data_IF_899105045178
#
_entry.id   IF_899105045178
#
_cell.length_a   1.000
_cell.length_b   1.000
_cell.length_c   1.000
_cell.angle_alpha   90.00
_cell.angle_beta   90.00
_cell.angle_gamma   90.00
#
_symmetry.space_group_name_H-M   'P 1'
#
loop_
_entity.id
_entity.type
_entity.pdbx_description
1 polymer ?
#
# COMPACT_ATOMS: atom_id res chain seq x y z
N UNK A 1 9.75 -16.21 -15.10
CA UNK A 1 10.70 -15.01 -15.35
C UNK A 1 10.79 -14.31 -13.52
N UNK A 2 11.63 -15.00 -12.66
CA UNK A 2 11.28 -14.25 -11.35
C UNK A 2 12.41 -12.76 -11.35
N UNK A 3 11.14 -11.71 -11.86
CA UNK A 3 11.92 -10.27 -11.33
C UNK A 3 13.03 -10.18 -10.34
N UNK A 4 14.18 -10.14 -10.92
CA UNK A 4 15.34 -9.83 -10.11
C UNK A 4 15.19 -8.48 -8.80
N UNK A 5 15.37 -8.58 -7.71
CA UNK A 5 15.03 -7.74 -6.71
C UNK A 5 13.70 -8.03 -5.78
N UNK A 6 12.63 -8.99 -6.47
CA UNK A 6 11.65 -9.15 -5.50
C UNK A 6 10.39 -8.48 -5.72
N UNK A 7 9.79 -7.92 -6.08
CA UNK A 7 8.86 -6.44 -6.03
C UNK A 7 7.40 -7.31 -5.79
N UNK A 8 7.24 -8.21 -6.54
CA UNK A 8 5.91 -8.98 -6.53
C UNK A 8 6.15 -9.43 -4.45
N UNK A 9 7.33 -9.84 -4.15
CA UNK A 9 7.37 -10.82 -2.75
C UNK A 9 6.92 -9.16 -1.84
N UNK A 10 7.89 -8.55 -2.29
CA UNK A 10 7.84 -7.08 -1.27
C UNK A 10 6.74 -6.32 -1.22
N UNK A 11 5.42 -6.18 -2.44
CA UNK A 11 4.05 -5.77 -2.45
C UNK A 11 3.35 -6.80 -1.43
N UNK A 12 3.56 -8.70 -1.65
CA UNK A 12 2.74 -8.89 -0.61
C UNK A 12 3.00 -8.89 0.53
N UNK A 13 4.52 -9.06 1.23
CA UNK A 13 4.74 -8.74 3.03
C UNK A 13 4.42 -7.97 3.30
N UNK A 14 4.51 -6.70 2.37
CA UNK A 14 4.56 -5.31 2.60
C UNK A 14 2.97 -5.26 3.01
N UNK A 15 1.98 -5.42 1.96
CA UNK A 15 0.73 -5.14 2.07
C UNK A 15 0.02 -6.32 3.80
N UNK A 16 0.50 -7.20 3.91
CA UNK A 16 -0.01 -8.32 4.89
C UNK A 16 0.63 -7.81 6.08
N UNK A 17 2.39 -7.11 6.28
CA UNK A 17 2.66 -6.53 7.31
C UNK A 17 1.88 -4.76 7.65
N UNK A 18 1.32 -4.13 6.70
CA UNK A 18 0.51 -3.21 6.98
C UNK A 18 -0.92 -3.57 7.19
N UNK A 19 -1.60 -4.77 6.83
CA UNK A 19 -2.79 -4.69 7.47
C UNK A 19 -2.83 -5.48 8.85
N UNK A 20 -1.65 -6.29 9.14
CA UNK A 20 -1.68 -6.72 10.72
C UNK A 20 -1.32 -5.07 11.49
N UNK A 21 -0.59 -4.05 11.13
CA UNK A 21 -0.28 -3.00 11.75
C UNK A 21 -1.60 -2.93 12.00
N UNK A 22 -2.67 -2.01 11.11
CA UNK A 22 -3.55 -2.00 10.83
C UNK A 22 -4.93 -2.32 11.79
N UNK A 23 -4.56 -3.75 11.46
CA UNK A 23 -5.62 -4.33 12.71
C UNK A 23 -5.53 -4.30 13.94
N UNK A 24 -3.90 -3.79 14.14
CA UNK A 24 -3.39 -4.04 15.77
C UNK A 24 -3.69 -2.38 16.30
N UNK A 25 -3.52 -1.36 15.33
CA UNK A 25 -3.95 -0.30 15.61
C UNK A 25 -5.53 0.35 16.05
N UNK A 26 -6.57 -0.44 15.07
CA UNK A 26 -8.28 -1.02 15.16
C UNK A 26 -8.25 -1.79 16.28
N UNK A 27 -7.99 -2.67 16.74
CA UNK A 27 -8.33 -3.28 18.00
C UNK A 27 -7.27 -2.54 19.29
N UNK A 28 -6.57 -1.36 19.19
CA UNK A 28 -5.99 -0.64 19.96
C UNK A 28 -6.78 0.84 20.11
N UNK A 29 -8.01 1.19 19.71
CA UNK A 29 -8.80 1.27 20.02
C UNK A 29 -9.28 3.08 18.96
N UNK A 30 -8.44 2.66 17.54
CA UNK A 30 -8.71 3.40 16.65
C UNK A 30 -10.03 3.51 16.07
N UNK A 31 -10.61 4.53 15.93
CA UNK A 31 -11.75 4.85 15.32
C UNK A 31 -11.99 5.26 14.06
N UNK A 32 -10.76 6.09 13.52
CA UNK A 32 -10.77 6.71 12.06
C UNK A 32 -9.39 5.84 11.18
N UNK A 33 -9.56 5.51 10.50
CA UNK A 33 -8.88 5.04 9.47
C UNK A 33 -8.67 6.24 8.30
N UNK A 34 -7.64 6.93 8.25
CA UNK A 34 -6.84 7.37 7.14
C UNK A 34 -6.06 7.09 5.94
N UNK A 35 -5.94 6.80 4.28
CA UNK A 35 -5.69 6.32 3.81
C UNK A 35 -4.99 7.29 2.70
N UNK A 36 -3.61 7.62 2.97
CA UNK A 36 -3.01 8.81 2.34
C UNK A 36 -2.47 8.07 1.29
N UNK A 37 -2.71 8.75 -0.26
CA UNK A 37 -2.61 8.22 -1.36
C UNK A 37 -3.18 6.84 -1.63
N UNK A 38 -4.56 6.70 -1.37
CA UNK A 38 -5.44 5.43 -1.40
C UNK A 38 -5.34 4.48 -2.46
N UNK A 39 -5.34 5.25 -3.69
CA UNK A 39 -4.71 4.45 -4.89
C UNK A 39 -6.05 3.64 -5.25
N UNK A 40 -5.78 2.48 -5.85
CA UNK A 40 -6.75 1.06 -5.86
C UNK A 40 -6.49 0.69 -4.33
N UNK A 41 -6.04 0.62 -3.16
CA UNK A 41 -6.17 0.33 -2.18
C UNK A 41 -7.62 -0.20 -1.58
N UNK A 42 -7.63 -1.26 -1.06
CA UNK A 42 -9.06 -2.28 -0.96
C UNK A 42 -9.38 -2.67 0.62
N UNK A 43 -8.50 -1.92 1.45
CA UNK A 43 -8.25 -2.08 3.10
C UNK A 43 -9.83 -1.98 3.52
N UNK A 44 -10.45 -0.96 2.73
CA UNK A 44 -11.85 -0.05 3.57
C UNK A 44 -12.72 -1.52 2.99
N UNK A 45 -13.05 -2.26 2.48
CA UNK A 45 -13.42 -3.16 1.85
C UNK A 45 -13.44 -4.50 2.26
N UNK A 46 -12.06 -4.85 2.73
CA UNK A 46 -11.82 -6.39 2.57
C UNK A 46 -11.45 -7.01 4.02
N UNK A 47 -10.75 -5.75 4.75
CA UNK A 47 -10.47 -5.85 5.99
C UNK A 47 -11.66 -5.53 6.90
N UNK A 48 -12.36 -6.70 7.57
CA UNK A 48 -13.07 -6.72 8.65
C UNK A 48 -13.40 -5.54 9.88
N UNK A 49 -11.86 -5.30 10.26
CA UNK A 49 -11.74 -4.48 11.54
C UNK A 49 -11.88 -3.11 11.30
N UNK A 50 -11.90 -2.89 9.79
CA UNK A 50 -11.55 -1.32 9.36
C UNK A 50 -13.21 -1.19 8.95
N UNK A 51 -13.97 -1.89 8.50
CA UNK A 51 -15.28 -1.43 8.64
C UNK A 51 -16.64 -1.01 9.64
N UNK A 52 -15.46 -1.12 11.01
CA UNK A 52 -16.24 -0.61 12.28
C UNK A 52 -15.52 1.06 12.62
N UNK A 53 -14.57 1.42 11.66
CA UNK A 53 -14.08 2.61 11.30
C UNK A 53 -14.82 3.53 10.44
N UNK A 54 -14.76 5.01 10.71
CA UNK A 54 -14.51 5.62 9.54
C UNK A 54 -13.50 5.90 8.53
N UNK A 55 -13.76 5.81 7.51
CA UNK A 55 -12.19 5.63 6.69
C UNK A 55 -12.28 6.87 5.64
N UNK A 56 -11.33 7.23 5.81
CA UNK A 56 -10.85 8.50 5.07
C UNK A 56 -10.07 8.36 3.92
N UNK A 57 -10.62 8.44 2.57
CA UNK A 57 -9.46 7.50 1.46
C UNK A 57 -8.86 9.42 0.74
N UNK A 58 -8.05 9.65 0.83
CA UNK A 58 -7.48 10.82 0.23
C UNK A 58 -6.97 10.14 -0.67
N UNK A 59 -6.97 11.26 -2.05
CA UNK A 59 -6.17 10.43 -3.16
C UNK A 59 -6.24 11.70 -4.63
N UNK A 60 -5.54 11.61 -5.35
CA UNK A 60 -6.00 12.48 -6.73
C UNK A 60 -6.91 12.13 -7.30
N UNK A 61 -8.16 13.17 -7.62
CA UNK A 61 -9.37 13.75 -7.74
C UNK A 61 -9.53 12.31 -8.93
N UNK A 62 -8.98 12.31 -9.98
CA UNK A 62 -8.61 11.48 -11.38
C UNK A 62 -8.88 10.03 -11.03
N UNK A 63 -7.61 9.31 -10.39
CA UNK A 63 -7.73 8.24 -9.62
C UNK A 63 -8.94 7.51 -8.91
N UNK A 64 -9.08 8.78 -7.92
CA UNK A 64 -10.36 8.56 -6.80
C UNK A 64 -11.70 8.30 -7.55
N UNK A 65 -12.16 9.26 -8.52
CA UNK A 65 -12.97 8.92 -9.58
C UNK A 65 -13.58 7.39 -10.09
N UNK A 66 -12.32 7.17 -10.77
CA UNK A 66 -12.46 5.69 -11.82
C UNK A 66 -12.60 4.96 -10.64
N UNK A 67 -12.05 4.56 -9.02
CA UNK A 67 -12.01 3.70 -8.28
C UNK A 67 -13.42 3.40 -7.64
N UNK A 68 -14.23 5.11 -7.12
CA UNK A 68 -15.13 5.03 -7.41
C UNK A 68 -16.41 3.93 -7.87
N UNK A 69 -16.32 4.59 -9.07
CA UNK A 69 -16.87 4.01 -10.23
C UNK A 69 -16.71 2.12 -10.24
N UNK A 70 -15.75 1.90 -9.55
CA UNK A 70 -15.22 0.25 -9.36
C UNK A 70 -15.87 -0.16 -7.99
N UNK A 71 -15.86 0.61 -7.13
CA UNK A 71 -16.38 0.30 -5.95
C UNK A 71 -17.97 0.34 -6.20
N UNK A 72 -18.89 1.44 -6.77
CA UNK A 72 -20.25 1.06 -6.46
C UNK A 72 -20.40 0.04 -7.52
N UNK A 73 -19.91 -0.61 -8.65
CA UNK A 73 -20.37 -1.61 -9.19
C UNK A 73 -19.98 -2.96 -8.69
N UNK A 74 -18.71 -3.26 -7.65
CA UNK A 74 -18.51 -4.05 -6.64
C UNK A 74 -18.69 -4.72 -5.35
N UNK A 75 -19.36 -3.61 -4.60
CA UNK A 75 -19.34 -3.31 -3.29
C UNK A 75 -20.99 -2.67 -2.96
N UNK A 76 -21.72 -3.65 -2.72
CA UNK A 76 -22.95 -3.02 -1.77
C UNK A 76 -22.92 -1.57 -1.07
N UNK A 77 -23.90 -0.75 -1.58
CA UNK A 77 -24.06 0.64 -0.81
C UNK A 77 -23.73 0.47 0.81
N UNK A 78 -24.33 -0.47 1.54
CA UNK A 78 -24.19 -0.80 3.14
C UNK A 78 -22.87 -0.86 3.51
N UNK A 79 -21.77 -1.65 2.82
CA UNK A 79 -20.67 -2.52 2.63
C UNK A 79 -19.76 -1.40 2.67
N UNK A 80 -20.07 -0.20 2.47
CA UNK A 80 -19.00 1.54 1.69
C UNK A 80 -19.51 2.31 2.66
N UNK A 81 -20.66 2.37 3.36
CA UNK A 81 -21.35 3.35 4.24
C UNK A 81 -19.86 4.16 4.77
N UNK A 82 -18.97 3.04 5.72
CA UNK A 82 -17.95 4.03 6.57
C UNK A 82 -17.19 5.09 5.71
N UNK A 83 -17.21 4.99 4.54
CA UNK A 83 -16.14 5.39 3.41
C UNK A 83 -16.53 6.83 2.72
N UNK A 84 -15.51 7.71 3.42
CA UNK A 84 -14.98 8.96 2.99
C UNK A 84 -14.21 9.37 2.01
N UNK A 85 -14.46 9.76 0.76
CA UNK A 85 -13.61 9.77 -0.51
C UNK A 85 -13.06 11.43 -0.27
N UNK A 86 -11.95 11.67 -0.40
CA UNK A 86 -11.23 13.12 -0.41
C UNK A 86 -10.52 13.42 -0.97
N UNK A 87 -10.92 14.28 -2.34
CA UNK A 87 -10.25 14.09 -3.25
C UNK A 87 -9.28 15.37 -3.23
N UNK A 88 -7.99 15.27 -3.26
CA UNK A 88 -6.70 15.62 -3.31
C UNK A 88 -5.68 15.37 -3.98
N UNK A 89 -4.80 16.72 -4.42
CA UNK A 89 -3.56 16.55 -4.72
C UNK A 89 -2.51 16.55 -3.61
N UNK A 90 -1.61 15.39 -3.07
CA UNK A 90 -0.96 14.98 -1.78
C UNK A 90 0.15 16.43 -2.07
N UNK A 91 0.88 16.44 -3.29
CA UNK A 91 1.99 17.29 -3.95
C UNK A 91 1.52 19.25 -3.16
N UNK A 92 0.27 18.99 -3.56
CA UNK A 92 -0.43 20.54 -3.39
C UNK A 92 -1.41 21.81 -1.99
N UNK A 93 -1.73 20.14 -1.56
CA UNK A 93 -3.04 20.11 -0.93
C UNK A 93 -1.88 20.63 0.76
N UNK A 94 -2.83 21.10 1.68
CA UNK A 94 -2.66 21.53 3.12
C UNK A 94 -3.16 20.10 3.91
N UNK A 95 -2.70 19.58 3.96
CA UNK A 95 -2.95 17.72 4.94
C UNK A 95 -3.42 18.32 5.89
N UNK A 96 -3.47 19.32 6.69
CA UNK A 96 -3.99 19.48 7.93
C UNK A 96 -5.33 20.10 7.97
N UNK A 97 -5.59 20.90 7.26
CA UNK A 97 -6.92 21.53 7.04
C UNK A 97 -7.55 20.63 6.07
N UNK A 98 -7.20 19.88 4.84
CA UNK A 98 -7.55 19.17 4.25
C UNK A 98 -8.70 18.01 4.98
N UNK A 99 -7.65 17.32 6.13
CA UNK A 99 -8.65 16.34 7.05
C UNK A 99 -9.53 17.10 7.62
N UNK A 100 -9.37 17.96 8.59
CA UNK A 100 -10.09 18.63 9.15
C UNK A 100 -11.39 19.04 8.57
N UNK A 101 -11.28 19.69 7.22
CA UNK A 101 -12.53 19.91 6.64
C UNK A 101 -13.48 18.18 6.28
N UNK A 102 -12.64 17.42 5.52
CA UNK A 102 -13.39 16.19 5.36
C UNK A 102 -13.95 15.49 6.62
N UNK A 103 -13.57 16.00 7.76
CA UNK A 103 -14.32 15.46 9.01
C UNK A 103 -13.53 14.09 10.04
N UNK A 104 -12.34 14.30 9.65
CA UNK A 104 -11.47 13.65 10.85
C UNK A 104 -10.97 14.38 11.82
N UNK A 105 -11.78 13.97 13.02
CA UNK A 105 -11.52 14.56 14.43
C UNK A 105 -10.18 14.15 15.34
N UNK A 106 -9.89 15.22 16.07
CA UNK A 106 -8.67 14.78 16.73
C UNK A 106 -9.00 13.48 17.74
N UNK A 107 -8.76 12.39 17.22
CA UNK A 107 -9.27 10.87 18.13
C UNK A 107 -7.94 10.28 18.02
N UNK A 108 -7.81 9.13 18.75
CA UNK A 108 -6.56 7.92 17.94
C UNK A 108 -7.81 7.21 16.87
N UNK A 109 -6.85 6.84 15.73
CA UNK A 109 -6.80 7.16 14.19
C UNK A 109 -5.32 6.36 13.92
N UNK A 110 -5.69 5.79 12.77
CA UNK A 110 -4.68 4.96 11.75
C UNK A 110 -4.31 5.25 10.62
N UNK A 111 -3.23 5.78 10.53
CA UNK A 111 -2.94 6.10 9.22
C UNK A 111 -2.50 5.44 8.62
N UNK A 112 -2.51 5.27 7.41
CA UNK A 112 -1.72 4.20 6.40
C UNK A 112 -1.71 5.21 5.24
N UNK A 113 -0.26 5.48 4.64
CA UNK A 113 0.61 5.88 3.97
C UNK A 113 1.86 5.18 2.62
N UNK A 114 1.32 4.32 2.19
CA UNK A 114 1.73 3.10 1.29
C UNK A 114 1.92 3.66 0.42
N UNK A 115 3.24 3.07 -0.43
CA UNK A 115 4.01 3.61 -1.84
C UNK A 115 3.88 4.71 -2.11
N UNK A 116 3.80 6.27 -0.72
CA UNK A 116 3.38 7.53 -1.61
C UNK A 116 4.92 8.78 -1.99
N UNK A 117 5.29 8.03 -0.22
CA UNK A 117 6.91 8.96 0.33
C UNK A 117 8.01 8.91 -0.60
N UNK A 118 8.18 7.86 -1.49
CA UNK A 118 9.02 7.69 -2.15
C UNK A 118 8.91 8.75 -3.55
N UNK A 119 7.74 9.26 -3.96
CA UNK A 119 7.67 10.60 -5.24
C UNK A 119 7.64 11.72 -4.77
N UNK A 120 7.45 12.18 -3.15
CA UNK A 120 7.64 13.73 -2.82
C UNK A 120 9.03 14.08 -2.74
N UNK A 121 8.78 15.01 -2.42
CA UNK A 121 9.95 16.23 -1.69
C UNK A 121 9.97 15.98 -0.43
N UNK A 122 11.49 16.31 0.46
CA UNK A 122 11.36 16.06 1.68
C UNK A 122 10.68 16.59 2.56
N UNK A 123 10.50 18.36 1.98
CA UNK A 123 9.60 19.31 2.77
C UNK A 123 7.91 18.75 3.01
N UNK A 124 7.51 18.22 1.28
CA UNK A 124 6.30 17.60 1.80
C UNK A 124 6.24 16.47 2.44
N UNK A 125 7.17 15.56 2.94
CA UNK A 125 7.14 14.59 3.87
C UNK A 125 6.89 15.26 5.11
N UNK A 126 7.73 15.77 5.20
CA UNK A 126 7.95 16.01 7.33
C UNK A 126 6.92 17.08 7.25
N UNK A 127 6.09 18.11 6.43
CA UNK A 127 5.00 18.77 6.52
C UNK A 127 3.56 18.10 6.97
N UNK A 128 3.83 16.53 6.12
CA UNK A 128 2.65 15.54 6.46
C UNK A 128 2.50 15.31 7.56
N UNK A 129 3.90 14.32 7.87
CA UNK A 129 4.06 13.75 9.58
C UNK A 129 3.79 14.84 10.61
N UNK A 130 3.57 15.76 10.57
CA UNK A 130 3.71 17.25 11.62
C UNK A 130 1.77 17.48 10.82
N UNK A 131 1.53 17.62 10.19
CA UNK A 131 -0.04 17.28 9.92
C UNK A 131 -0.85 16.41 10.83
N UNK A 132 -0.41 15.08 10.72
CA UNK A 132 -0.60 13.97 11.23
C UNK A 132 -0.83 13.73 12.63
N UNK A 133 0.63 14.50 12.71
CA UNK A 133 0.89 14.45 14.62
C UNK A 133 0.01 15.69 15.35
N UNK A 134 -0.76 16.83 14.42
CA UNK A 134 -1.24 17.76 15.22
C UNK A 134 -2.70 17.57 14.89
N UNK A 135 -3.49 16.96 13.80
CA UNK A 135 -4.47 16.59 13.56
C UNK A 135 -5.11 15.28 14.01
N UNK A 136 -4.32 14.72 14.97
CA UNK A 136 -4.54 13.13 15.68
C UNK A 136 -4.23 12.80 17.05
N UNK A 137 -5.16 12.38 17.73
CA UNK A 137 -5.09 12.12 19.18
C UNK A 137 -3.72 11.12 19.55
N UNK A 138 -3.23 11.82 20.68
CA UNK A 138 -1.97 10.58 21.02
C UNK A 138 -2.61 9.00 21.27
N UNK A 139 -1.58 8.38 20.73
CA UNK A 139 -1.55 7.09 20.50
C UNK A 139 -2.41 6.79 19.60
N UNK A 140 -2.25 7.63 18.52
CA UNK A 140 -2.66 7.11 16.80
C UNK A 140 -1.70 6.64 16.34
N UNK A 141 -1.41 5.85 15.07
CA UNK A 141 -0.44 5.13 14.34
C UNK A 141 -0.63 5.70 13.36
N UNK A 142 0.60 6.06 12.54
CA UNK A 142 1.48 6.30 11.04
C UNK A 142 2.46 4.80 10.61
N UNK A 143 1.03 4.43 9.93
CA UNK A 143 1.91 3.13 8.79
C UNK A 143 2.31 3.44 7.62
N UNK A 144 3.86 3.33 7.69
CA UNK A 144 4.07 4.32 5.98
C UNK A 144 5.27 3.47 5.37
N UNK A 145 5.08 3.87 4.35
CA UNK A 145 6.36 2.80 3.49
C UNK A 145 7.41 4.15 3.00
N UNK A 146 8.77 3.53 2.83
CA UNK A 146 10.00 4.21 2.50
C UNK A 146 11.12 3.70 1.73
N UNK A 147 11.68 4.17 0.94
CA UNK A 147 12.55 3.67 0.88
C UNK A 147 14.17 4.14 1.52
N UNK A 148 15.12 2.70 1.55
CA UNK A 148 16.24 3.15 2.25
C UNK A 148 16.75 4.46 0.98
N UNK A 149 17.46 5.45 1.67
CA UNK A 149 18.28 6.59 0.92
C UNK A 149 19.40 5.64 0.28
N UNK A 150 20.22 5.26 0.62
CA UNK A 150 21.50 4.63 0.56
C UNK A 150 21.24 3.48 -0.99
N UNK A 151 19.87 3.32 -1.10
CA UNK A 151 19.60 2.37 -2.72
C UNK A 151 19.51 3.74 -3.24
N UNK A 152 18.85 4.75 -2.86
CA UNK A 152 18.55 5.83 -4.24
C UNK A 152 19.90 6.85 -3.94
N UNK A 153 20.74 7.09 -3.53
CA UNK A 153 22.26 7.77 -3.70
C UNK A 153 23.23 6.64 -3.86
N UNK A 154 23.36 5.38 -4.01
CA UNK A 154 24.00 4.63 -4.62
C UNK A 154 25.24 4.18 -3.74
N UNK A 155 25.08 4.68 -2.00
CA UNK A 155 26.02 4.89 -1.00
C UNK A 155 25.48 3.39 -0.32
N UNK A 156 24.53 2.47 -0.47
CA UNK A 156 24.42 1.10 -0.03
C UNK A 156 24.48 0.37 -1.28
N UNK A 157 25.18 -1.05 -0.66
CA UNK A 157 25.01 -2.15 -1.45
C UNK A 157 23.67 -3.10 -1.88
N UNK A 158 22.78 -2.57 -2.77
CA UNK A 158 21.39 -3.43 -2.66
C UNK A 158 21.21 -4.00 -3.81
N UNK A 159 20.79 -5.37 -3.85
CA UNK A 159 20.48 -6.03 -5.01
C UNK A 159 18.83 -5.55 -5.65
N UNK A 160 18.78 -5.40 -7.31
CA UNK A 160 17.57 -5.33 -7.87
C UNK A 160 16.99 -3.34 -7.25
N UNK A 161 17.87 -2.90 -7.30
CA UNK A 161 17.55 -1.73 -6.92
C UNK A 161 17.50 -0.37 -8.40
N UNK A 162 18.59 -1.12 -9.13
CA UNK A 162 19.03 -0.67 -10.63
C UNK A 162 17.74 -0.88 -11.05
N UNK A 163 17.44 -2.54 -11.51
CA UNK A 163 16.29 -2.83 -12.37
C UNK A 163 14.81 -2.14 -11.81
N UNK A 164 14.61 -2.27 -10.64
CA UNK A 164 13.28 -1.34 -9.98
C UNK A 164 13.35 0.08 -10.52
N UNK A 165 13.97 0.95 -9.76
CA UNK A 165 14.34 1.98 -10.45
C UNK A 165 13.89 2.44 -11.82
N UNK A 166 14.96 1.59 -12.88
CA UNK A 166 14.69 2.14 -14.28
C UNK A 166 13.49 1.14 -14.70
N UNK A 167 12.48 0.34 -14.46
CA UNK A 167 10.94 0.09 -14.37
C UNK A 167 10.04 1.25 -14.00
N UNK A 168 10.21 1.79 -12.46
CA UNK A 168 9.24 2.76 -12.48
C UNK A 168 9.44 4.14 -12.97
N UNK A 169 10.74 4.21 -13.57
CA UNK A 169 11.35 5.60 -14.09
C UNK A 169 10.56 5.45 -15.56
N UNK A 170 10.52 4.08 -15.98
CA UNK A 170 10.14 4.21 -17.31
C UNK A 170 8.04 4.20 -17.65
N UNK A 171 7.60 4.13 -16.37
CA UNK A 171 6.07 4.26 -15.85
C UNK A 171 6.27 5.99 -15.81
N UNK A 172 7.28 6.45 -15.16
CA UNK A 172 6.82 8.13 -15.51
C UNK A 172 6.91 8.80 -14.15
N UNK A 173 7.04 7.52 -12.93
CA UNK A 173 7.42 7.74 -11.89
C UNK A 173 8.70 6.94 -11.27
N UNK A 174 9.84 7.76 -10.88
CA UNK A 174 11.19 8.51 -10.42
C UNK A 174 11.14 8.25 -8.84
N UNK A 175 11.53 7.32 -8.81
CA UNK A 175 12.04 7.64 -7.14
C UNK A 175 12.81 9.07 -6.62
N UNK A 176 11.81 9.64 -6.10
CA UNK A 176 12.49 10.70 -5.50
C UNK A 176 13.07 11.17 -4.07
N UNK A 177 12.81 10.74 -3.79
CA UNK A 177 12.40 10.51 -1.63
C UNK A 177 13.23 9.23 -1.14
N UNK A 178 14.14 9.34 -0.25
CA UNK A 178 14.10 8.22 0.56
C UNK A 178 14.72 8.60 1.93
N UNK A 179 14.71 7.96 3.44
CA UNK A 179 14.64 7.86 4.71
C UNK A 179 16.15 7.16 4.88
N UNK A 180 16.71 7.70 6.05
CA UNK A 180 17.98 6.35 6.79
C UNK A 180 17.31 6.03 8.04
N UNK A 181 17.41 4.55 7.47
CA UNK A 181 16.54 3.58 8.61
C UNK A 181 17.18 4.00 10.10
N UNK A 182 18.83 4.01 9.98
CA UNK A 182 19.18 4.39 11.32
C UNK A 182 19.08 5.88 11.98
N UNK A 183 18.31 7.21 11.14
CA UNK A 183 17.96 7.96 11.24
C UNK A 183 16.70 8.32 11.46
N UNK A 184 16.02 7.38 11.32
CA UNK A 184 14.43 7.75 11.44
C UNK A 184 13.96 7.70 12.69
N UNK A 185 14.07 7.48 13.66
CA UNK A 185 13.77 7.76 15.20
C UNK A 185 13.70 9.32 15.24
N UNK A 186 15.07 9.97 14.88
CA UNK A 186 15.22 11.29 15.38
C UNK A 186 14.52 12.26 14.37
N UNK A 187 14.37 11.56 13.04
CA UNK A 187 13.53 12.49 12.08
C UNK A 187 12.34 12.61 12.03
N UNK A 188 11.52 11.42 12.91
CA UNK A 188 9.74 11.39 13.54
C UNK A 188 9.99 12.36 14.30
N UNK A 189 11.09 11.92 15.37
CA UNK A 189 10.66 12.91 16.77
C UNK A 189 10.94 14.42 16.54
N UNK A 190 11.34 15.11 15.37
CA UNK A 190 11.21 16.76 14.84
C UNK A 190 10.26 16.51 14.41
N UNK A 191 9.44 15.70 13.92
CA UNK A 191 8.01 15.79 13.58
C UNK A 191 6.70 15.34 14.71
N UNK A 192 7.39 15.36 15.64
CA UNK A 192 5.98 14.70 16.54
C UNK A 192 5.73 13.40 16.83
N UNK A 193 6.68 12.68 16.24
CA UNK A 193 6.02 11.07 15.90
C UNK A 193 7.16 10.38 16.83
N UNK A 194 6.77 8.93 17.40
CA UNK A 194 7.91 8.22 17.87
C UNK A 194 7.93 6.84 16.84
N UNK A 195 8.97 6.21 17.02
CA UNK A 195 8.97 5.23 16.11
C UNK A 195 8.74 3.73 16.78
N UNK A 196 8.09 3.22 16.35
CA UNK A 196 7.68 1.98 17.06
C UNK A 196 7.67 0.59 16.52
N UNK A 197 8.27 0.89 15.26
CA UNK A 197 8.64 -0.72 14.52
C UNK A 197 9.05 0.11 12.79
N UNK A 198 10.68 -0.45 12.59
CA UNK A 198 10.60 -0.58 11.09
C UNK A 198 11.31 -1.60 10.55
N UNK A 199 10.80 -2.39 9.41
CA UNK A 199 11.03 -3.44 9.00
C UNK A 199 11.30 -3.50 7.50
N UNK A 200 12.34 -3.79 6.72
CA UNK A 200 12.06 -3.95 5.56
C UNK A 200 11.11 -5.19 5.19
N UNK A 201 11.28 -4.99 3.71
CA UNK A 201 10.20 -5.96 2.69
C UNK A 201 11.22 -7.45 2.96
N UNK A 202 12.29 -7.21 3.01
CA UNK A 202 13.19 -8.83 2.87
C UNK A 202 12.97 -9.41 4.44
N UNK A 203 13.05 -8.68 5.83
CA UNK A 203 12.44 -9.44 6.81
C UNK A 203 11.17 -9.52 7.40
N UNK A 204 9.96 -9.15 6.41
CA UNK A 204 8.89 -9.01 6.73
C UNK A 204 8.41 -10.61 5.78
N UNK A 205 9.47 -10.55 5.06
CA UNK A 205 8.96 -11.81 3.90
C UNK A 205 9.95 -13.39 4.80
N UNK A 206 10.54 -13.05 5.72
CA UNK A 206 11.32 -14.18 6.47
C UNK A 206 10.21 -14.44 7.74
N UNK A 207 9.75 -13.18 7.80
CA UNK A 207 8.37 -13.59 8.63
C UNK A 207 7.20 -14.44 8.38
N UNK A 208 6.62 -13.87 7.07
CA UNK A 208 5.39 -14.43 6.32
C UNK A 208 5.81 -15.50 5.70
N UNK A 209 6.61 -15.39 4.64
CA UNK A 209 7.09 -16.07 3.43
C UNK A 209 7.42 -17.79 4.25
N UNK A 210 8.28 -17.46 4.67
CA UNK A 210 9.48 -18.52 5.36
C UNK A 210 8.70 -19.65 6.23
N UNK A 211 7.37 -19.31 7.10
CA UNK A 211 7.00 -20.36 7.42
C UNK A 211 6.20 -21.34 6.67
N UNK A 212 5.96 -21.15 5.31
CA UNK A 212 5.24 -21.24 4.49
C UNK A 212 6.18 -21.77 3.21
N UNK A 213 7.21 -21.82 3.40
CA UNK A 213 7.79 -23.00 2.69
C UNK A 213 8.44 -22.20 1.40
N UNK A 214 8.07 -20.55 1.28
CA UNK A 214 8.56 -19.79 0.42
C UNK A 214 9.49 -18.72 0.51
N UNK A 215 10.67 -18.93 -0.28
CA UNK A 215 11.77 -17.75 -0.12
C UNK A 215 11.88 -17.21 -1.32
N UNK A 216 11.04 -16.32 -2.05
CA UNK A 216 11.11 -15.43 -3.01
C UNK A 216 12.12 -14.50 -2.64
N UNK A 217 12.41 -14.03 -3.29
CA UNK A 217 13.96 -12.13 -2.68
C UNK A 217 12.59 -11.39 -2.78
N UNK A 218 12.88 -10.72 -1.25
CA UNK A 218 12.27 -9.44 -1.45
C UNK A 218 13.14 -8.29 -1.17
N UNK A 219 12.59 -7.41 -1.33
CA UNK A 219 13.40 -5.92 -1.18
C UNK A 219 14.39 -5.23 0.28
N UNK A 220 15.74 -5.70 0.47
CA UNK A 220 15.97 -5.21 1.76
C UNK A 220 16.05 -3.37 1.88
N UNK A 221 15.64 -2.95 0.61
CA UNK A 221 15.83 -1.16 0.57
C UNK A 221 14.64 -0.52 0.42
N UNK A 222 13.17 -1.45 0.98
CA UNK A 222 11.90 -0.95 1.17
C UNK A 222 11.18 -1.44 2.19
N UNK A 223 11.26 -0.23 2.94
CA UNK A 223 10.26 -0.38 4.37
C UNK A 223 9.18 -0.37 4.79
N UNK A 224 8.79 -0.55 5.87
CA UNK A 224 7.29 -0.53 6.34
C UNK A 224 7.81 0.28 7.63
N UNK A 225 7.49 0.90 7.98
CA UNK A 225 7.56 1.52 9.28
C UNK A 225 6.18 2.46 10.47
N UNK A 226 6.15 2.04 11.63
CA UNK A 226 5.00 2.28 12.15
C UNK A 226 5.48 3.37 13.46
N UNK A 227 5.05 4.71 13.58
CA UNK A 227 5.08 5.50 14.47
C UNK A 227 3.96 5.94 15.18
N UNK A 228 4.03 6.44 16.41
CA UNK A 228 2.76 6.89 17.23
C UNK A 228 2.86 8.23 17.59
N UNK A 229 1.64 9.01 17.34
CA UNK A 229 1.41 10.29 18.00
C UNK A 229 1.96 10.10 19.87
N UNK A 230 3.09 10.57 20.35
CA UNK A 230 3.37 10.29 21.76
C UNK A 230 2.41 11.55 22.85
N UNK A 231 1.56 10.56 23.78
CA UNK A 231 1.18 11.70 25.09
C UNK A 231 1.71 12.25 25.35
N UNK A 232 1.32 13.30 26.11
CA UNK A 232 2.31 14.55 26.77
C UNK A 232 3.35 14.14 27.84
N UNK A 233 2.33 12.64 28.71
CA UNK A 233 3.47 12.03 29.45
C UNK A 233 4.86 11.36 29.10
N UNK A 234 5.18 10.85 27.76
CA UNK A 234 6.07 9.88 27.24
C UNK A 234 7.04 10.99 26.23
N UNK A 235 6.99 12.44 26.40
CA UNK A 235 7.45 13.59 25.82
C UNK A 235 8.48 13.73 26.75
N UNK A 236 8.41 13.73 28.99
CA UNK A 236 9.08 14.07 29.34
C UNK A 236 10.13 12.88 30.20
N UNK A 237 9.97 11.73 29.37
CA UNK A 237 10.71 10.65 29.72
C UNK A 237 11.86 10.22 28.91
N UNK A 238 12.11 10.75 27.51
CA UNK A 238 13.29 10.02 26.64
C UNK A 238 14.54 10.90 27.22
N UNK A 239 15.61 11.01 27.98
CA UNK A 239 16.80 10.92 27.95
C UNK A 239 17.92 10.82 26.18
N UNK A 240 18.12 11.91 25.95
CA UNK A 240 19.00 12.06 24.69
C UNK A 240 20.23 11.22 24.65
N UNK A 241 19.98 9.91 23.83
CA UNK A 241 20.95 8.84 23.95
C UNK A 241 20.93 7.30 24.72
N UNK A 242 19.03 7.06 25.07
CA UNK A 242 18.74 5.73 25.10
C UNK A 242 18.70 4.57 24.10
N UNK A 243 19.57 3.14 24.34
CA UNK A 243 19.68 2.53 23.33
C UNK A 243 18.58 1.96 22.98
N UNK A 244 17.91 1.54 22.04
CA UNK A 244 16.62 1.11 21.89
C UNK A 244 16.24 -0.06 22.39
N UNK A 245 14.76 -0.46 23.25
CA UNK A 245 14.97 -1.19 24.52
C UNK A 245 14.27 -2.76 23.86
N UNK A 246 14.68 -3.30 24.56
CA UNK A 246 14.95 -5.27 24.42
C UNK A 246 13.55 -5.18 23.28
N UNK A 247 14.01 -5.40 21.28
CA UNK A 247 13.61 -6.46 21.08
C UNK A 247 12.30 -7.55 21.10
N UNK A 248 12.76 -8.38 21.32
CA UNK A 248 11.91 -9.42 22.37
C UNK A 248 10.72 -9.01 22.88
N UNK A 249 10.62 -7.76 23.80
CA UNK A 249 9.08 -7.45 24.12
C UNK A 249 8.12 -7.11 22.58
N UNK A 250 8.72 -6.62 21.81
CA UNK A 250 7.77 -5.93 20.78
C UNK A 250 7.14 -7.67 19.77
N UNK A 251 7.87 -8.33 19.59
CA UNK A 251 6.88 -9.22 18.74
C UNK A 251 6.33 -9.76 19.10
N UNK A 252 5.87 -9.56 20.64
CA UNK A 252 4.37 -10.15 21.10
C UNK A 252 3.15 -9.78 20.55
N UNK A 253 3.14 -8.26 20.30
CA UNK A 253 2.38 -7.85 19.63
C UNK A 253 1.72 -8.33 18.10
N UNK A 254 2.75 -9.16 17.63
CA UNK A 254 2.47 -9.51 16.12
C UNK A 254 2.27 -10.92 16.05
N UNK A 255 2.21 -11.64 17.08
CA UNK A 255 1.90 -12.96 17.17
C UNK A 255 0.32 -13.13 16.54
N UNK A 256 -0.36 -13.58 15.30
CA UNK A 256 -1.72 -13.96 15.40
C UNK A 256 -2.25 -14.61 16.08
N UNK A 257 -3.27 -14.19 16.97
CA UNK A 257 -4.34 -14.73 17.75
C UNK A 257 -4.82 -15.89 16.64
N UNK A 258 -5.38 -16.95 17.16
CA UNK A 258 -6.08 -18.10 16.58
C UNK A 258 -6.97 -17.63 16.75
N UNK A 259 -7.90 -17.02 15.36
CA UNK A 259 -9.68 -17.03 15.69
C UNK A 259 -10.20 -18.06 15.59
N UNK A 260 -11.26 -18.12 16.59
CA UNK A 260 -12.00 -19.42 16.68
C UNK A 260 -12.33 -19.72 15.54
N UNK A 261 -12.66 -21.12 15.19
CA UNK A 261 -14.25 -21.52 14.40
C UNK A 261 -15.64 -20.55 14.87
N UNK A 262 -16.39 -19.97 14.30
CA UNK A 262 -17.43 -19.13 14.69
C UNK A 262 -18.26 -20.71 14.86
N UNK A 263 -18.70 -20.84 15.82
CA UNK A 263 -19.83 -21.45 16.54
C UNK A 263 -21.27 -20.97 16.04
N UNK A 264 -21.39 -20.86 14.80
CA UNK A 264 -23.09 -21.10 14.72
C UNK A 264 -23.84 -22.22 14.93
N UNK A 265 -24.78 -22.09 15.85
CA UNK A 265 -26.00 -22.59 16.45
C UNK A 265 -26.58 -22.53 15.08
N UNK A 266 -27.19 -23.24 13.93
CA UNK A 266 -27.67 -22.23 13.27
C UNK A 266 -28.24 -22.97 11.54
N UNK A 267 -27.85 -24.20 11.69
CA UNK A 267 -28.29 -24.82 10.22
C UNK A 267 -28.13 -26.49 10.04
N UNK A 268 -28.54 -27.61 10.84
CA UNK A 268 -28.72 -29.09 11.15
C UNK A 268 -30.46 -28.84 10.13
N UNK A 269 -30.60 -29.09 8.76
CA UNK A 269 -31.58 -29.76 8.33
C UNK A 269 -30.82 -31.09 6.70
N UNK A 270 -30.49 -32.31 7.36
CA UNK A 270 -30.01 -33.12 6.13
C UNK A 270 -31.09 -32.93 5.26
N UNK A 271 -30.52 -33.25 3.95
CA UNK A 271 -31.24 -33.61 2.74
C UNK A 271 -30.27 -34.96 1.93
N UNK A 272 -30.97 -36.61 2.15
CA UNK A 272 -30.07 -37.60 1.85
C UNK A 272 -30.04 -37.25 0.38
N UNK A 273 -28.69 -38.46 0.39
CA UNK A 273 -28.19 -38.94 -1.03
C UNK A 273 -29.29 -40.13 -1.88
N UNK A 274 -29.98 -39.74 -2.94
CA UNK A 274 -30.33 -40.34 -3.74
C UNK A 274 -29.51 -40.65 -5.38
N UNK A 275 -29.44 -41.77 -5.86
CA UNK A 275 -28.72 -41.88 -7.06
C UNK A 275 -29.05 -42.65 -8.51
N UNK A 276 -28.35 -41.69 -9.42
CA UNK A 276 -28.20 -42.05 -10.54
C UNK A 276 -29.17 -41.81 -11.70
N UNK A 277 -29.22 -41.48 -13.26
CA UNK A 277 -28.23 -41.81 -14.10
C UNK A 277 -27.98 -41.13 -15.07
N UNK A 278 -27.03 -41.34 -15.86
CA UNK A 278 -26.98 -41.28 -17.27
C UNK A 278 -26.56 -40.05 -18.48
N UNK A 279 -25.45 -39.82 -19.05
CA UNK A 279 -24.81 -39.80 -20.04
C UNK A 279 -25.17 -38.43 -20.71
N UNK A 280 -24.48 -38.17 -22.12
CA UNK A 280 -22.64 -38.99 -22.09
C UNK A 280 -21.32 -37.04 -22.87
N UNK A 281 -20.39 -37.55 -22.93
CA UNK A 281 -19.06 -36.73 -23.27
C UNK A 281 -19.58 -36.40 -25.10
N UNK A 282 -19.42 -35.19 -25.21
CA UNK A 282 -19.15 -34.78 -26.79
C UNK A 282 -17.25 -34.69 -27.23
N UNK A 283 -16.75 -35.58 -27.42
CA UNK A 283 -15.45 -35.26 -28.10
C UNK A 283 -15.44 -34.48 -29.32
N UNK A 284 -14.12 -33.51 -29.35
CA UNK A 284 -13.16 -33.24 -30.31
C UNK A 284 -13.58 -34.13 -32.03
N UNK A 285 -14.18 -33.16 -32.73
CA UNK A 285 -13.02 -33.22 -34.37
C UNK A 285 -13.83 -31.68 -35.10
N UNK A 286 -12.84 -31.37 -35.83
CA UNK A 286 -11.81 -31.81 -36.80
C UNK A 286 -11.31 -30.96 -38.23
N UNK A 287 -10.44 -30.33 -38.29
CA UNK A 287 -10.03 -29.50 -39.29
C UNK A 287 -10.75 -29.47 -40.56
N UNK A 288 -10.40 -28.47 -41.54
CA UNK A 288 -9.49 -28.38 -42.63
C UNK A 288 -10.41 -26.46 -43.02
N UNK A 289 -9.16 -25.70 -43.18
CA UNK A 289 -8.57 -25.02 -44.38
C UNK A 289 -9.18 -25.23 -45.78
N UNK A 290 -9.48 -23.93 -46.12
CA UNK A 290 -8.71 -23.33 -47.54
C UNK A 290 -8.33 -21.69 -47.77
N UNK A 291 -7.29 -21.75 -48.24
CA UNK A 291 -6.85 -20.75 -48.91
C UNK A 291 -7.74 -19.81 -50.11
N UNK A 292 -7.45 -18.74 -49.98
CA UNK A 292 -6.86 -17.71 -51.30
C UNK A 292 -7.08 -16.42 -51.25
N UNK A 293 -6.22 -15.28 -51.12
CA UNK A 293 -5.66 -14.70 -52.65
C UNK A 293 -4.47 -13.43 -52.45
N UNK A 294 -3.74 -14.00 -53.26
CA UNK A 294 -2.24 -13.04 -53.18
C UNK A 294 -2.41 -12.01 -53.80
N UNK A 295 -1.12 -10.85 -54.18
CA UNK A 295 -1.06 -9.69 -53.88
C UNK A 295 -1.37 -8.87 -55.23
N UNK A 296 -1.54 -7.57 -55.09
CA UNK A 296 -1.22 -6.61 -56.56
C UNK A 296 0.39 -5.48 -56.23
N UNK A 297 1.54 -5.77 -57.11
CA UNK A 297 2.25 -4.88 -56.70
C UNK A 297 2.32 -3.70 -57.93
N UNK A 298 3.23 -3.01 -57.62
CA UNK A 298 4.11 -2.15 -57.76
C UNK A 298 3.28 -0.62 -59.20
N UNK A 299 3.59 0.29 -58.87
CA UNK A 299 4.94 0.94 -59.64
C UNK A 299 4.82 2.63 -59.53
N UNK A 300 5.70 3.48 -60.07
CA UNK A 300 6.35 4.60 -59.68
C UNK A 300 6.39 5.86 -59.87
N UNK A 301 7.13 6.85 -59.24
CA UNK A 301 7.36 7.65 -60.17
C UNK A 301 7.10 9.60 -59.08
N UNK A 302 8.29 10.09 -59.10
CA UNK A 302 8.67 11.58 -59.12
C UNK A 302 8.49 12.32 -58.17
N UNK A 303 9.40 13.38 -56.99
CA UNK A 303 9.77 14.10 -56.82
C UNK A 303 10.75 15.05 -57.43
N UNK A 304 11.15 16.49 -57.24
CA UNK A 304 9.93 17.49 -56.46
C UNK A 304 9.47 18.94 -56.92
N UNK A 305 9.23 19.64 -56.32
CA UNK A 305 9.09 21.23 -56.84
C UNK A 305 9.51 21.93 -55.69
N UNK A 306 10.36 22.83 -55.77
CA UNK A 306 11.05 23.49 -54.80
C UNK A 306 9.76 25.00 -55.18
N UNK A 307 10.22 25.93 -53.96
CA UNK A 307 9.67 27.56 -54.10
C UNK A 307 8.82 28.50 -52.59
N UNK A 308 10.31 29.01 -52.01
CA UNK A 308 9.80 30.50 -51.56
C UNK A 308 8.53 31.11 -51.08
N UNK A 309 8.95 31.19 -49.74
CA UNK A 309 9.26 32.12 -49.41
C UNK A 309 8.29 33.41 -48.59
N UNK A 310 8.65 33.73 -47.43
CA UNK A 310 8.35 35.40 -46.93
C UNK A 310 6.39 35.02 -46.25
N UNK A 311 6.46 35.68 -44.90
CA UNK A 311 7.14 36.62 -44.02
C UNK A 311 7.05 36.22 -42.80
#
# INVERSE_FOLDING_TARGET
MLWPGGPRASAVVRTRLIDDLLGAALAGGARQVVLLGAGYDSRAYRLPAARRATVFEVDHPATQERKRRLVERAVPAGERAHVRFVPADLKEADLASLLRDAGVRQERTAVVWEGVTNYLDARSVDAAFTALAGVTAPGSRVIFTYMDRRALDGSGTFTGIAEWAASVSAAGEPFTFGLLPDELPGHLAEQGLSLVIDRSAREAAADYLAPLGRAEPAAPFYHVAEAEVPSAEGQRGAPAGAPPGDPRRRRALLRPRRIPPDDDPGHRRGVRAESRPGLPLLRRQGRRDHRDRRPVARGPGRAPARGRSRR
#
